data_IF_164403680957
#
_entry.id   IF_164403680957
#
_cell.length_a   1.000
_cell.length_b   1.000
_cell.length_c   1.000
_cell.angle_alpha   90.00
_cell.angle_beta   90.00
_cell.angle_gamma   90.00
#
_symmetry.space_group_name_H-M   'P 1'
#
loop_
_entity.id
_entity.type
_entity.pdbx_description
1 polymer ?
#
# COMPACT_ATOMS: atom_id res chain seq x y z
N UNK A 1 -63.68 21.47 63.38
CA UNK A 1 -62.57 20.58 62.96
C UNK A 1 -62.49 20.37 61.76
N UNK A 2 -62.04 21.33 60.48
CA UNK A 2 -61.82 21.05 59.24
C UNK A 2 -61.04 20.28 58.69
N UNK A 3 -61.50 19.65 58.15
CA UNK A 3 -60.42 18.25 57.69
C UNK A 3 -59.54 19.00 56.24
N UNK A 4 -58.10 19.50 56.71
CA UNK A 4 -57.49 19.62 55.77
C UNK A 4 -57.66 18.35 54.78
N UNK A 5 -57.81 18.98 53.53
CA UNK A 5 -57.75 18.24 51.87
C UNK A 5 -57.14 17.32 51.84
N UNK A 6 -56.83 15.74 51.81
CA UNK A 6 -55.48 15.23 51.40
C UNK A 6 -54.87 15.96 50.54
N UNK A 7 -55.56 16.55 49.09
CA UNK A 7 -54.98 16.86 48.00
C UNK A 7 -53.85 18.25 48.25
N UNK A 8 -53.99 18.75 49.30
CA UNK A 8 -52.73 19.84 49.95
C UNK A 8 -51.86 19.49 50.23
N UNK A 9 -51.87 18.60 50.87
CA UNK A 9 -50.62 17.55 51.34
C UNK A 9 -50.18 16.78 50.16
N UNK A 10 -50.69 16.60 49.50
CA UNK A 10 -50.04 15.73 47.82
C UNK A 10 -49.11 16.52 47.06
N UNK A 11 -49.76 17.84 47.08
CA UNK A 11 -49.10 19.40 46.07
C UNK A 11 -47.81 19.32 47.06
N UNK A 12 -47.51 19.43 48.17
CA UNK A 12 -46.88 19.78 48.88
C UNK A 12 -45.51 18.21 49.00
N UNK A 13 -45.48 17.39 47.75
CA UNK A 13 -44.98 15.80 48.44
C UNK A 13 -43.09 16.97 47.68
N UNK A 14 -42.68 16.57 48.74
CA UNK A 14 -41.18 17.21 48.83
C UNK A 14 -40.34 16.67 47.65
N UNK A 15 -40.70 14.82 47.14
CA UNK A 15 -40.49 14.61 45.90
C UNK A 15 -40.68 15.30 44.82
N UNK A 16 -41.19 16.53 44.61
CA UNK A 16 -41.59 17.45 43.03
C UNK A 16 -40.76 18.66 43.57
N UNK A 17 -40.86 18.74 44.53
CA UNK A 17 -40.14 20.57 44.83
C UNK A 17 -38.60 19.73 44.88
N UNK A 18 -37.98 18.67 45.20
CA UNK A 18 -36.84 18.14 45.35
C UNK A 18 -36.18 17.76 44.06
N UNK A 19 -36.72 17.58 43.19
CA UNK A 19 -36.05 16.90 41.95
C UNK A 19 -35.35 17.80 40.92
N UNK A 20 -33.96 18.19 41.36
CA UNK A 20 -33.17 18.70 40.77
C UNK A 20 -32.59 17.55 39.72
N UNK A 21 -33.28 18.15 38.47
CA UNK A 21 -32.88 17.03 36.93
C UNK A 21 -31.29 17.63 37.08
N UNK A 22 -30.50 18.31 37.75
CA UNK A 22 -29.09 18.80 37.30
C UNK A 22 -28.63 17.59 37.48
N UNK A 23 -27.77 16.93 36.44
CA UNK A 23 -26.44 15.82 36.44
C UNK A 23 -25.67 16.56 36.75
N UNK A 24 -24.22 16.01 37.16
CA UNK A 24 -22.86 16.45 37.76
C UNK A 24 -22.86 17.36 36.18
N UNK A 25 -22.82 18.91 37.25
CA UNK A 25 -22.28 19.95 36.23
C UNK A 25 -20.72 19.46 35.32
N UNK A 26 -20.54 19.58 34.31
CA UNK A 26 -19.33 19.24 33.47
C UNK A 26 -18.42 20.98 33.45
N UNK A 27 -17.82 20.54 34.62
CA UNK A 27 -16.74 22.14 34.90
C UNK A 27 -15.90 22.13 33.59
N UNK A 28 -15.45 20.94 32.55
CA UNK A 28 -14.84 21.27 31.88
C UNK A 28 -15.68 22.02 30.30
N UNK A 29 -17.09 22.16 30.15
CA UNK A 29 -17.77 22.64 29.40
C UNK A 29 -19.22 23.43 29.92
N UNK A 30 -18.54 24.29 30.99
CA UNK A 30 -20.12 25.21 31.37
C UNK A 30 -21.32 25.33 30.46
N UNK A 31 -22.41 25.79 31.08
CA UNK A 31 -23.21 26.56 30.50
C UNK A 31 -22.97 27.57 30.12
N UNK A 32 -23.54 27.86 28.68
CA UNK A 32 -23.33 29.59 28.48
C UNK A 32 -24.66 29.88 29.69
N UNK A 33 -23.79 31.31 30.36
CA UNK A 33 -24.74 32.18 30.86
C UNK A 33 -25.84 32.80 30.59
N UNK A 34 -27.14 33.13 31.07
CA UNK A 34 -28.26 34.38 30.11
C UNK A 34 -28.06 34.71 29.67
N UNK A 35 -28.70 35.35 28.54
CA UNK A 35 -28.45 36.31 27.57
C UNK A 35 -28.07 37.84 28.32
N UNK A 36 -28.61 38.21 29.15
CA UNK A 36 -28.30 39.35 29.93
C UNK A 36 -27.15 39.84 30.75
N UNK A 37 -26.95 38.08 31.49
CA UNK A 37 -26.00 37.93 32.01
C UNK A 37 -24.54 37.73 31.53
N UNK A 38 -24.64 37.05 30.26
CA UNK A 38 -23.31 37.41 29.40
C UNK A 38 -23.23 38.71 28.58
N UNK A 39 -24.00 38.98 28.41
CA UNK A 39 -23.67 40.88 27.60
C UNK A 39 -23.40 41.63 28.87
N UNK A 40 -23.70 41.33 30.19
CA UNK A 40 -23.31 42.11 30.92
C UNK A 40 -21.61 41.65 31.29
N UNK A 41 -21.33 40.04 31.48
CA UNK A 41 -19.53 39.68 31.56
C UNK A 41 -19.20 40.63 30.37
N UNK A 42 -19.82 40.41 29.31
CA UNK A 42 -18.58 40.56 27.89
C UNK A 42 -18.79 42.54 27.91
N UNK A 43 -19.34 43.36 28.39
CA UNK A 43 -19.36 44.72 28.90
C UNK A 43 -18.40 45.26 30.34
N UNK A 44 -18.13 44.06 31.30
CA UNK A 44 -17.81 44.15 31.94
C UNK A 44 -16.32 43.89 32.22
N UNK A 45 -16.07 43.29 31.10
CA UNK A 45 -14.68 42.33 30.79
C UNK A 45 -13.63 43.43 30.70
N UNK A 46 -12.24 43.15 31.17
CA UNK A 46 -10.94 44.46 31.24
C UNK A 46 -10.18 43.99 30.09
N UNK A 47 -10.29 44.86 29.19
CA UNK A 47 -9.58 44.64 27.86
C UNK A 47 -8.38 45.64 28.46
N UNK A 48 -7.63 44.39 28.24
CA UNK A 48 -6.19 44.46 28.57
C UNK A 48 -5.42 44.74 26.77
N UNK A 49 -4.34 45.85 26.90
CA UNK A 49 -4.31 46.22 25.38
C UNK A 49 -2.94 45.11 25.36
N UNK A 50 -2.64 45.20 24.50
CA UNK A 50 -1.42 43.91 25.13
C UNK A 50 -0.85 44.34 23.41
N UNK A 51 0.27 44.93 23.86
CA UNK A 51 1.29 45.54 22.85
C UNK A 51 1.27 44.97 21.53
N UNK A 52 1.33 45.70 21.04
CA UNK A 52 0.89 45.14 19.20
C UNK A 52 2.38 45.01 18.52
N UNK A 53 3.39 45.11 18.70
CA UNK A 53 4.60 45.01 18.51
C UNK A 53 5.81 44.06 18.47
N UNK A 54 4.90 43.12 19.43
CA UNK A 54 6.04 41.84 19.25
C UNK A 54 5.48 40.53 19.01
N UNK A 55 4.46 40.68 18.47
CA UNK A 55 3.61 39.32 18.18
C UNK A 55 3.45 38.89 16.74
N UNK A 56 4.20 38.63 15.70
CA UNK A 56 3.27 38.41 14.29
C UNK A 56 2.20 37.61 14.29
N UNK A 57 1.19 37.89 13.91
CA UNK A 57 0.11 37.47 13.75
C UNK A 57 0.34 35.59 13.57
N UNK A 58 1.33 34.91 13.51
CA UNK A 58 1.49 33.44 12.97
C UNK A 58 2.16 33.54 14.50
N UNK A 59 2.21 34.14 15.75
CA UNK A 59 3.27 33.68 17.00
C UNK A 59 2.18 33.65 18.22
N UNK A 60 0.51 34.41 17.37
CA UNK A 60 -0.65 34.30 18.56
C UNK A 60 -1.50 33.45 18.09
N UNK A 61 -1.25 32.48 16.97
CA UNK A 61 -1.82 31.45 16.25
C UNK A 61 -1.58 30.41 18.02
N UNK A 62 -2.84 29.54 18.43
CA UNK A 62 -2.79 28.81 19.22
C UNK A 62 -1.49 27.69 18.55
N UNK A 63 -0.49 26.62 19.92
CA UNK A 63 0.25 26.01 20.06
C UNK A 63 0.31 24.67 19.39
N UNK A 64 -0.18 25.31 18.15
CA UNK A 64 -0.29 24.07 16.78
C UNK A 64 0.96 24.64 15.98
N UNK A 65 1.03 26.45 16.12
CA UNK A 65 2.28 26.80 14.95
C UNK A 65 3.65 26.57 15.41
N UNK A 66 3.67 26.57 16.60
CA UNK A 66 4.85 26.61 17.51
C UNK A 66 5.63 25.20 16.53
N UNK A 67 5.05 24.21 16.93
CA UNK A 67 5.13 22.82 16.08
C UNK A 67 5.88 22.85 15.04
N UNK A 68 5.06 23.50 13.79
CA UNK A 68 5.33 24.00 12.40
C UNK A 68 6.32 24.89 12.27
N UNK A 69 7.20 25.73 13.20
CA UNK A 69 8.23 26.11 13.05
C UNK A 69 9.50 25.87 14.25
N UNK A 70 9.47 24.65 14.76
CA UNK A 70 10.31 24.29 15.38
C UNK A 70 11.50 24.13 14.74
N UNK A 71 12.52 24.21 14.60
CA UNK A 71 14.01 24.36 14.25
C UNK A 71 14.01 22.95 13.59
N UNK A 72 14.80 22.66 12.78
CA UNK A 72 14.59 20.85 12.77
C UNK A 72 15.69 20.14 13.77
N UNK A 73 15.05 20.13 14.69
CA UNK A 73 16.55 20.09 16.15
C UNK A 73 17.19 18.41 15.31
N UNK A 74 18.32 18.52 14.96
CA UNK A 74 19.57 17.18 14.32
C UNK A 74 19.16 16.35 15.24
N UNK A 75 18.76 14.76 15.27
CA UNK A 75 18.51 14.27 16.52
C UNK A 75 19.65 13.19 16.06
N UNK A 76 20.41 12.95 16.69
CA UNK A 76 21.66 11.95 16.69
C UNK A 76 21.43 10.68 16.39
N UNK A 77 19.72 9.89 17.31
CA UNK A 77 19.40 9.25 16.71
C UNK A 77 18.55 8.22 16.08
N UNK A 78 18.16 9.92 15.12
CA UNK A 78 17.20 9.63 13.85
C UNK A 78 18.81 9.38 12.47
N UNK A 79 19.72 9.65 13.12
CA UNK A 79 21.08 9.69 12.17
C UNK A 79 21.73 8.11 11.93
N UNK A 80 21.27 7.61 12.99
CA UNK A 80 21.65 6.07 13.31
C UNK A 80 20.93 4.85 13.02
N UNK A 81 19.21 5.24 13.07
CA UNK A 81 18.07 5.09 12.18
C UNK A 81 18.32 5.07 10.85
N UNK A 82 18.68 5.93 10.06
CA UNK A 82 18.86 6.30 8.57
C UNK A 82 19.67 5.50 8.03
N UNK A 83 20.88 5.46 9.15
CA UNK A 83 22.50 4.79 8.48
C UNK A 83 21.69 3.11 8.76
N UNK A 84 21.35 2.39 9.62
CA UNK A 84 20.83 1.17 9.47
C UNK A 84 19.52 1.09 8.29
N UNK A 85 18.82 1.74 8.15
CA UNK A 85 17.96 1.78 6.98
C UNK A 85 18.61 1.33 5.54
N UNK A 86 19.78 2.45 5.42
CA UNK A 86 20.61 2.73 4.10
C UNK A 86 21.33 1.36 3.88
N UNK A 87 22.10 0.72 4.86
CA UNK A 87 22.11 -0.67 5.48
C UNK A 87 21.26 -1.66 5.02
N UNK A 88 20.33 -1.73 5.25
CA UNK A 88 19.17 -2.87 4.93
C UNK A 88 18.99 -2.59 3.39
N UNK A 89 18.83 -0.95 2.86
CA UNK A 89 19.17 -1.24 1.22
C UNK A 89 20.08 -1.66 0.27
N UNK A 90 21.45 -1.76 1.10
CA UNK A 90 22.45 -2.45 0.18
C UNK A 90 22.50 -3.54 0.49
N UNK A 91 22.07 -3.94 1.98
CA UNK A 91 22.12 -6.03 1.88
C UNK A 91 21.01 -6.17 1.54
N UNK A 92 20.31 -5.95 0.95
CA UNK A 92 18.89 -6.22 0.76
C UNK A 92 18.73 -6.17 -1.04
N UNK A 93 18.56 -7.67 -1.99
CA UNK A 93 18.20 -7.49 -2.87
C UNK A 93 17.20 -7.18 -3.84
N UNK A 94 16.23 -7.23 -2.30
CA UNK A 94 14.77 -6.97 -2.67
C UNK A 94 14.32 -5.91 -1.44
N UNK A 95 13.35 -4.80 -2.31
CA UNK A 95 12.79 -3.81 -1.17
C UNK A 95 11.40 -3.88 -1.71
N UNK A 96 10.61 -3.84 -1.27
CA UNK A 96 9.23 -3.74 -1.34
C UNK A 96 8.38 -2.88 -0.14
N UNK A 97 7.55 -2.02 -0.87
CA UNK A 97 6.71 -0.68 -0.60
C UNK A 97 5.49 -1.17 -0.09
N UNK A 98 5.32 -1.25 0.99
CA UNK A 98 3.44 -1.52 1.50
C UNK A 98 2.71 0.00 2.00
N UNK A 99 1.84 0.16 1.31
CA UNK A 99 0.59 0.69 2.01
C UNK A 99 -0.14 -0.12 2.68
N UNK A 100 0.09 0.66 4.41
CA UNK A 100 -0.46 0.14 5.28
C UNK A 100 -2.13 0.60 5.64
N UNK A 101 -2.84 0.29 5.60
CA UNK A 101 -4.56 0.45 6.19
C UNK A 101 -4.63 -0.09 7.33
N UNK A 102 -5.59 0.63 8.06
CA UNK A 102 -5.80 0.10 9.61
C UNK A 102 -5.78 -1.54 9.40
N UNK A 103 -5.18 -1.98 10.44
CA UNK A 103 -5.12 -3.02 11.09
C UNK A 103 -5.02 -3.91 12.29
N UNK A 104 -5.29 -4.30 12.92
CA UNK A 104 -5.46 -4.85 14.23
C UNK A 104 -4.35 -5.81 14.32
N UNK A 105 -3.54 -5.68 15.73
CA UNK A 105 -2.32 -6.35 15.79
C UNK A 105 -2.61 -8.02 15.86
N UNK A 106 -3.43 -9.03 16.03
CA UNK A 106 -3.74 -9.85 16.00
C UNK A 106 -3.97 -10.49 14.45
N UNK A 107 -4.44 -9.37 13.87
CA UNK A 107 -3.84 -10.07 12.22
C UNK A 107 -2.23 -10.08 11.42
N UNK A 108 -2.06 -8.95 12.19
CA UNK A 108 -0.34 -8.18 11.92
C UNK A 108 0.05 -9.61 11.94
N UNK A 109 0.48 -9.89 13.49
CA UNK A 109 1.53 -10.89 14.29
C UNK A 109 1.25 -12.23 13.35
N UNK A 110 0.44 -12.88 12.69
CA UNK A 110 0.52 -14.17 11.94
C UNK A 110 1.18 -14.18 10.50
N UNK A 111 1.44 -12.19 10.02
CA UNK A 111 1.93 -12.35 8.35
C UNK A 111 3.28 -11.85 9.56
N UNK A 112 3.57 -11.29 9.83
CA UNK A 112 5.04 -10.93 10.43
C UNK A 112 5.94 -12.44 10.95
N UNK A 113 4.94 -13.45 11.51
CA UNK A 113 5.32 -14.24 11.73
C UNK A 113 6.05 -15.27 10.53
N UNK A 114 4.81 -15.37 9.62
CA UNK A 114 5.17 -15.86 8.06
C UNK A 114 6.03 -15.19 7.20
N UNK A 115 6.28 -13.78 7.25
CA UNK A 115 7.34 -13.24 6.71
C UNK A 115 9.01 -13.49 7.15
N UNK A 116 8.84 -13.82 8.63
CA UNK A 116 10.53 -14.49 9.09
C UNK A 116 10.58 -15.00 8.92
N UNK A 117 9.88 -16.28 8.95
CA UNK A 117 10.05 -17.94 8.68
C UNK A 117 10.24 -18.00 7.28
N UNK A 118 10.66 -16.81 5.88
CA UNK A 118 10.71 -16.90 4.39
C UNK A 118 11.71 -16.00 4.37
N UNK A 119 12.86 -15.86 6.19
CA UNK A 119 13.52 -14.59 5.72
C UNK A 119 13.08 -13.13 5.36
N UNK A 120 12.40 -12.55 5.06
CA UNK A 120 11.93 -11.58 4.77
C UNK A 120 11.98 -10.92 6.21
N UNK A 121 12.50 -9.20 6.49
CA UNK A 121 12.01 -8.90 7.38
C UNK A 121 11.32 -7.94 7.01
N UNK A 122 10.30 -7.38 8.05
CA UNK A 122 9.61 -6.20 7.74
C UNK A 122 9.58 -5.07 8.87
N UNK A 123 9.93 -3.87 8.43
CA UNK A 123 10.73 -2.30 9.25
C UNK A 123 9.41 -1.33 8.94
N UNK A 124 9.29 -0.79 9.65
CA UNK A 124 8.75 0.53 9.59
C UNK A 124 9.83 1.66 9.76
N UNK A 125 10.06 2.88 9.14
CA UNK A 125 10.63 3.65 9.29
C UNK A 125 9.92 5.21 9.16
N UNK A 126 10.21 5.98 9.73
CA UNK A 126 9.33 7.34 9.25
C UNK A 126 9.85 8.06 7.85
N UNK A 127 9.08 9.01 7.64
CA UNK A 127 9.32 9.89 6.31
C UNK A 127 10.97 10.28 6.24
N UNK A 128 11.20 11.20 7.77
CA UNK A 128 12.72 11.84 8.09
C UNK A 128 13.59 11.10 7.84
N UNK A 129 13.29 10.14 8.40
CA UNK A 129 14.56 9.03 8.38
C UNK A 129 14.69 8.02 6.93
N UNK A 130 14.02 8.04 6.28
CA UNK A 130 14.05 7.37 5.20
C UNK A 130 14.50 8.64 4.29
N UNK A 131 14.48 10.61 3.81
CA UNK A 131 14.71 11.15 3.57
C UNK A 131 16.50 11.30 3.94
N UNK A 132 16.51 11.07 5.05
CA UNK A 132 18.04 11.37 5.24
C UNK A 132 18.75 10.14 5.15
N UNK A 133 18.11 8.83 4.66
CA UNK A 133 18.96 7.75 4.66
C UNK A 133 18.76 7.49 2.86
N UNK A 134 18.22 8.28 2.02
CA UNK A 134 18.26 8.13 0.76
C UNK A 134 18.84 9.36 0.31
N UNK A 135 18.85 10.49 0.51
CA UNK A 135 19.37 11.58 0.11
C UNK A 135 20.81 11.81 -0.55
N UNK A 136 20.91 12.27 -1.59
CA UNK A 136 21.80 11.60 -2.55
C UNK A 136 22.32 10.14 -2.56
N UNK A 137 21.71 9.31 -2.67
CA UNK A 137 21.73 7.95 -3.29
C UNK A 137 21.07 7.69 -4.21
N UNK A 138 21.37 6.36 -4.87
CA UNK A 138 20.21 5.86 -6.13
C UNK A 138 18.68 6.01 -6.00
N UNK A 139 18.36 5.90 -4.34
CA UNK A 139 17.12 5.94 -4.45
C UNK A 139 16.41 6.78 -3.54
N UNK A 140 16.73 8.23 -4.41
CA UNK A 140 16.56 9.17 -3.50
C UNK A 140 14.56 9.26 -4.33
N UNK A 141 14.41 8.89 -5.68
CA UNK A 141 13.38 8.23 -6.18
C UNK A 141 11.66 7.96 -5.28
N UNK A 142 12.47 7.29 -4.41
CA UNK A 142 11.47 6.73 -3.84
C UNK A 142 10.73 7.18 -2.16
N UNK A 143 11.61 8.50 -1.88
CA UNK A 143 10.91 9.78 -1.09
C UNK A 143 9.97 10.22 -1.44
N UNK A 144 9.33 10.01 -2.71
CA UNK A 144 8.25 10.49 -3.02
C UNK A 144 6.97 9.58 -2.53
N UNK A 145 7.11 8.54 -2.28
CA UNK A 145 6.34 7.32 -2.01
C UNK A 145 5.85 7.34 -0.83
N UNK A 146 6.72 8.01 0.29
CA UNK A 146 6.42 8.53 1.88
C UNK A 146 5.36 9.61 2.05
N UNK A 147 4.12 9.11 1.66
CA UNK A 147 3.12 10.11 1.69
C UNK A 147 2.29 9.98 3.19
N UNK A 148 2.27 8.57 3.65
CA UNK A 148 0.93 7.87 4.30
C UNK A 148 1.82 6.85 5.28
N UNK A 149 1.02 6.20 5.86
CA UNK A 149 1.60 5.13 6.69
C UNK A 149 2.16 3.41 5.55
N UNK A 150 3.62 3.20 5.60
CA UNK A 150 4.61 2.64 4.77
C UNK A 150 5.28 1.76 5.78
N UNK A 151 4.85 0.61 5.00
CA UNK A 151 6.28 -0.57 6.07
C UNK A 151 6.89 -0.96 4.81
N UNK A 152 8.19 -1.45 5.17
CA UNK A 152 9.53 -2.18 4.41
C UNK A 152 9.31 -3.33 4.18
N UNK A 153 9.34 -4.38 3.41
CA UNK A 153 9.78 -5.59 3.04
C UNK A 153 11.34 -5.35 2.97
N UNK A 154 12.10 -6.30 3.34
CA UNK A 154 13.19 -6.33 2.75
C UNK A 154 13.59 -7.85 2.63
N UNK A 155 14.07 -8.48 1.69
CA UNK A 155 13.97 -9.96 1.01
C UNK A 155 15.24 -10.83 0.08
N UNK A 156 15.10 -11.69 -0.40
CA UNK A 156 15.82 -12.02 -1.65
C UNK A 156 14.73 -12.03 -2.96
N UNK A 157 15.15 -11.54 -4.09
CA UNK A 157 14.03 -11.91 -4.95
C UNK A 157 13.41 -13.15 -5.50
N UNK A 158 13.49 -14.34 -5.01
CA UNK A 158 13.39 -15.75 -5.30
C UNK A 158 11.96 -15.88 -4.64
N UNK A 159 11.65 -15.41 -3.40
CA UNK A 159 10.90 -15.01 -2.46
C UNK A 159 9.98 -14.33 -2.23
N UNK A 160 9.54 -13.20 -3.87
CA UNK A 160 8.34 -12.76 -4.31
C UNK A 160 7.22 -13.52 -4.61
N UNK A 161 7.17 -14.72 -4.90
CA UNK A 161 6.53 -15.55 -5.07
C UNK A 161 5.60 -15.54 -3.97
N UNK A 162 6.30 -16.14 -3.01
CA UNK A 162 5.79 -16.41 -1.05
C UNK A 162 5.33 -15.12 -0.77
N UNK A 163 5.98 -13.74 -0.89
CA UNK A 163 5.70 -12.31 -0.11
C UNK A 163 4.14 -12.39 -0.70
N UNK A 164 3.79 -12.42 -2.60
CA UNK A 164 2.77 -11.89 -2.74
C UNK A 164 1.10 -13.01 -2.24
N UNK A 165 1.93 -14.24 -2.17
CA UNK A 165 1.00 -15.22 -1.02
C UNK A 165 0.44 -14.80 -0.44
N UNK A 166 1.18 -14.51 0.83
CA UNK A 166 1.27 -14.04 1.89
C UNK A 166 0.17 -12.73 2.30
N UNK A 167 0.78 -11.62 1.59
CA UNK A 167 -0.50 -10.36 1.11
C UNK A 167 -1.48 -10.74 0.89
N UNK A 168 -1.67 -11.82 -0.07
CA UNK A 168 -3.23 -12.21 -0.51
C UNK A 168 -3.68 -12.51 0.32
N UNK A 169 -3.50 -12.59 2.02
CA UNK A 169 -4.57 -12.80 3.41
C UNK A 169 -4.33 -11.57 3.88
N UNK A 170 -3.94 -10.52 3.33
CA UNK A 170 -3.91 -9.87 4.34
C UNK A 170 -4.42 -8.48 3.13
N UNK A 171 -5.48 -8.26 2.99
CA UNK A 171 -5.85 -7.07 1.80
C UNK A 171 -5.74 -5.84 2.37
N UNK A 172 -5.66 -5.41 3.66
CA UNK A 172 -5.31 -4.05 4.31
C UNK A 172 -3.89 -3.86 3.80
N UNK A 173 -3.22 -4.92 3.73
CA UNK A 173 -1.81 -4.27 3.15
C UNK A 173 -1.24 -4.29 1.33
N UNK A 174 -1.54 -3.32 1.25
CA UNK A 174 -1.48 -2.94 -0.03
C UNK A 174 -0.09 -2.92 -0.66
N UNK A 175 0.21 -3.51 -1.38
CA UNK A 175 1.57 -3.42 -2.15
C UNK A 175 1.77 -2.52 -3.57
N UNK A 176 2.52 -1.25 -3.58
CA UNK A 176 2.48 -0.06 -3.64
C UNK A 176 3.98 -0.12 -5.40
N UNK A 177 4.99 -0.42 -4.48
CA UNK A 177 6.17 -0.70 -5.84
C UNK A 177 7.40 -1.62 -4.75
N UNK A 178 8.27 -2.23 -5.62
CA UNK A 178 9.12 -2.86 -5.36
C UNK A 178 10.41 -2.52 -6.06
N UNK A 179 11.81 -2.91 -5.62
CA UNK A 179 13.08 -2.78 -6.07
C UNK A 179 13.62 -3.87 -6.03
N UNK A 180 13.85 -4.23 -6.80
CA UNK A 180 14.61 -5.81 -7.29
C UNK A 180 16.03 -5.73 -7.94
N UNK A 181 17.02 -5.85 -7.64
CA UNK A 181 17.93 -5.71 -8.02
C UNK A 181 18.30 -4.79 -9.07
N UNK A 182 18.09 -3.26 -8.22
CA UNK A 182 18.16 -1.65 -8.36
C UNK A 182 17.05 -1.47 -9.31
N UNK A 183 16.20 -2.48 -10.16
CA UNK A 183 15.34 -1.88 -10.63
C UNK A 183 13.90 -1.55 -9.83
N UNK A 184 13.13 -0.05 -10.05
CA UNK A 184 12.18 0.49 -9.58
C UNK A 184 11.06 -0.58 -10.66
N UNK A 185 10.06 -1.32 -9.90
CA UNK A 185 8.99 -1.93 -10.69
C UNK A 185 8.08 -2.10 -9.85
N UNK A 186 6.69 -2.10 -10.72
CA UNK A 186 5.40 -0.99 -10.26
C UNK A 186 4.88 -2.69 -9.80
N UNK A 187 3.79 -3.14 -9.64
CA UNK A 187 2.40 -3.96 -8.77
C UNK A 187 2.75 -4.98 -9.76
N UNK A 188 2.09 -4.80 -10.62
CA UNK A 188 2.22 -4.98 -12.16
C UNK A 188 2.89 -6.34 -12.82
N UNK A 189 4.22 -5.75 -12.56
CA UNK A 189 5.65 -6.12 -13.21
C UNK A 189 6.54 -7.14 -11.96
N UNK A 190 5.99 -6.86 -10.31
CA UNK A 190 6.36 -7.37 -9.23
C UNK A 190 5.50 -8.98 -9.71
N UNK A 191 4.29 -8.68 -10.25
CA UNK A 191 3.38 -10.11 -10.16
C UNK A 191 3.70 -10.82 -11.38
N UNK A 192 4.17 -9.76 -12.71
CA UNK A 192 4.83 -10.85 -13.78
C UNK A 192 5.82 -11.06 -13.18
N UNK A 193 6.86 -11.03 -12.84
CA UNK A 193 8.08 -11.45 -12.14
C UNK A 193 8.18 -12.31 -10.97
N UNK A 194 7.40 -12.43 -10.76
CA UNK A 194 6.65 -13.20 -9.39
C UNK A 194 6.46 -14.63 -10.34
N UNK A 195 5.88 -15.01 -11.21
CA UNK A 195 5.58 -15.85 -12.43
C UNK A 195 6.67 -16.73 -13.14
N UNK A 196 8.12 -15.87 -12.92
CA UNK A 196 8.97 -16.37 -13.48
C UNK A 196 9.46 -17.12 -12.32
N UNK A 197 9.38 -18.76 -12.59
CA UNK A 197 10.61 -19.37 -11.56
C UNK A 197 11.80 -19.07 -11.90
N UNK A 198 12.42 -20.03 -11.43
CA UNK A 198 14.54 -19.70 -11.04
C UNK A 198 15.03 -19.38 -12.42
N UNK A 199 16.15 -19.18 -12.65
CA UNK A 199 16.94 -18.58 -13.75
C UNK A 199 16.97 -20.05 -14.44
N UNK A 200 17.08 -20.80 -14.13
CA UNK A 200 17.21 -22.34 -14.65
C UNK A 200 16.10 -22.32 -15.58
N UNK A 201 14.82 -22.16 -15.10
CA UNK A 201 13.64 -22.66 -15.74
C UNK A 201 13.63 -21.00 -17.06
N UNK A 202 14.54 -19.93 -16.77
CA UNK A 202 14.28 -18.43 -18.02
C UNK A 202 14.80 -19.26 -18.71
N UNK A 203 16.18 -19.85 -18.53
CA UNK A 203 16.86 -20.17 -19.70
C UNK A 203 16.27 -21.36 -20.12
N UNK A 204 15.54 -22.54 -19.86
CA UNK A 204 14.99 -23.32 -20.14
C UNK A 204 14.00 -22.97 -21.25
N UNK A 205 12.97 -21.97 -20.95
CA UNK A 205 12.34 -21.35 -21.81
C UNK A 205 12.34 -20.71 -22.92
N UNK A 206 14.14 -20.09 -22.91
CA UNK A 206 14.83 -19.14 -24.04
C UNK A 206 15.04 -20.71 -24.97
N UNK A 207 15.77 -21.27 -24.47
CA UNK A 207 16.15 -22.56 -24.71
C UNK A 207 14.90 -23.06 -25.72
N UNK A 208 13.58 -23.30 -25.16
CA UNK A 208 12.63 -23.95 -25.56
C UNK A 208 12.01 -23.11 -26.80
N UNK A 209 11.84 -21.63 -26.30
CA UNK A 209 11.63 -20.75 -27.61
C UNK A 209 12.26 -20.71 -29.04
N UNK A 210 13.81 -21.05 -28.64
CA UNK A 210 14.20 -21.13 -29.48
C UNK A 210 14.28 -22.71 -30.29
N UNK A 211 14.07 -23.64 -29.81
CA UNK A 211 14.20 -25.04 -30.44
C UNK A 211 12.83 -25.01 -31.35
N UNK A 212 11.86 -24.36 -30.81
CA UNK A 212 10.08 -24.12 -31.19
C UNK A 212 10.38 -23.29 -33.09
N UNK A 213 11.40 -22.17 -32.64
CA UNK A 213 11.36 -21.52 -33.60
C UNK A 213 12.80 -22.04 -34.87
N UNK A 214 13.25 -22.80 -34.04
CA UNK A 214 14.14 -23.94 -35.78
C UNK A 214 13.47 -24.66 -36.00
N UNK A 215 12.59 -25.45 -35.15
CA UNK A 215 11.56 -26.77 -35.50
C UNK A 215 10.50 -25.89 -36.08
N UNK A 216 10.34 -24.82 -36.47
CA UNK A 216 9.22 -24.59 -37.28
C UNK A 216 9.72 -24.37 -38.63
N UNK A 217 11.22 -23.58 -38.56
CA UNK A 217 11.33 -23.71 -40.31
C UNK A 217 12.02 -24.67 -40.75
N UNK A 218 12.39 -25.76 -39.54
CA UNK A 218 12.72 -27.58 -40.32
C UNK A 218 11.45 -27.81 -41.23
N UNK A 219 10.07 -27.52 -40.33
CA UNK A 219 9.12 -28.29 -40.78
C UNK A 219 8.08 -27.23 -41.94
N UNK A 220 8.61 -26.06 -42.09
CA UNK A 220 7.98 -25.26 -43.22
C UNK A 220 8.94 -26.16 -44.64
N UNK A 221 10.52 -26.05 -44.48
CA UNK A 221 11.09 -26.67 -45.62
C UNK A 221 10.57 -28.10 -45.40
N UNK A 222 10.24 -28.59 -44.87
CA UNK A 222 10.04 -30.59 -45.20
C UNK A 222 9.04 -30.35 -45.94
N UNK A 223 7.72 -29.45 -45.77
CA UNK A 223 6.35 -29.23 -46.18
C UNK A 223 6.67 -28.93 -47.65
N UNK A 224 7.27 -27.94 -47.84
CA UNK A 224 7.52 -27.44 -49.24
C UNK A 224 7.75 -28.57 -49.89
N UNK A 225 8.80 -29.42 -49.24
CA UNK A 225 9.30 -30.69 -50.41
C UNK A 225 7.97 -31.51 -50.28
N UNK A 226 7.76 -31.88 -49.45
CA UNK A 226 6.27 -32.91 -49.25
C UNK A 226 5.23 -32.32 -50.06
N UNK A 227 5.20 -31.50 -50.75
CA UNK A 227 4.16 -30.42 -51.23
C UNK A 227 4.48 -31.05 -52.98
N UNK A 228 5.87 -30.70 -53.21
CA UNK A 228 6.23 -31.00 -54.48
C UNK A 228 6.54 -32.98 -54.87
N UNK A 229 6.68 -33.61 -53.56
CA UNK A 229 6.52 -34.89 -53.82
C UNK A 229 5.01 -35.22 -54.14
N UNK A 230 4.44 -34.88 -53.51
CA UNK A 230 2.68 -34.84 -53.55
C UNK A 230 2.19 -34.45 -54.63
N UNK A 231 2.53 -33.28 -55.45
CA UNK A 231 2.30 -33.05 -56.80
C UNK A 231 2.63 -33.88 -58.01
N UNK A 232 4.08 -34.30 -57.80
CA UNK A 232 4.49 -35.55 -58.78
C UNK A 232 4.20 -36.29 -58.43
N UNK A 233 3.81 -37.10 -57.62
CA UNK A 233 3.05 -38.12 -57.18
C UNK A 233 1.39 -38.33 -57.82
N UNK A 234 0.55 -37.26 -57.40
CA UNK A 234 -0.47 -36.66 -58.12
C UNK A 234 -0.35 -36.83 -59.31
N UNK A 235 0.79 -35.86 -60.20
CA UNK A 235 0.86 -36.04 -62.19
C UNK A 235 1.19 -37.80 -62.44
N UNK A 236 1.97 -38.05 -61.25
CA UNK A 236 2.69 -39.67 -62.07
C UNK A 236 1.10 -40.35 -62.03
N UNK A 237 0.29 -40.20 -60.72
CA UNK A 237 -1.20 -40.55 -61.33
C UNK A 237 -1.97 -40.49 -62.64
N UNK A 238 -2.09 -39.81 -62.70
CA UNK A 238 -2.54 -39.15 -64.09
C UNK A 238 -1.85 -39.58 -65.27
N UNK A 239 -0.77 -39.56 -65.16
CA UNK A 239 0.06 -39.52 -66.67
C UNK A 239 -0.59 -41.64 -66.92
N UNK A 240 -0.22 -42.35 -65.77
CA UNK A 240 -0.92 -44.03 -65.26
C UNK A 240 -2.33 -43.81 -65.71
N UNK A 241 -3.14 -42.97 -65.70
CA UNK A 241 -5.00 -43.11 -65.78
C UNK A 241 -5.06 -42.86 -67.03
N UNK A 242 -4.32 -41.96 -67.79
CA UNK A 242 -4.61 -41.68 -69.30
C UNK A 242 -4.02 -42.83 -70.07
N UNK A 243 -2.94 -43.43 -69.69
CA UNK A 243 -2.71 -44.58 -70.26
C UNK A 243 -3.41 -45.84 -70.48
N UNK A 244 -4.11 -45.82 -69.19
CA UNK A 244 -5.25 -47.14 -69.45
C UNK A 244 -6.68 -46.80 -69.88
N UNK A 245 -7.20 -45.90 -70.25
CA UNK A 245 -7.71 -45.36 -71.04
C UNK A 245 -7.66 -45.40 -72.39
N UNK A 246 -6.51 -45.14 -73.30
CA UNK A 246 -5.72 -45.27 -74.04
C UNK A 246 -5.62 -46.85 -74.50
N UNK A 247 -5.81 -47.72 -73.36
CA UNK A 247 -5.68 -49.10 -73.88
C UNK A 247 -7.15 -50.04 -73.78
N UNK A 248 -8.44 -49.11 -73.42
CA UNK A 248 -9.43 -49.55 -73.51
C UNK A 248 -10.49 -49.14 -74.45
N UNK A 249 -10.50 -47.95 -75.26
CA UNK A 249 -10.80 -47.37 -76.80
C UNK A 249 -10.00 -48.20 -77.62
N UNK A 250 -9.22 -49.00 -77.35
CA UNK A 250 -8.66 -49.95 -78.80
C UNK A 250 -8.60 -51.57 -78.52
N UNK A 251 -9.54 -51.82 -77.55
CA UNK A 251 -10.73 -53.44 -77.85
C UNK A 251 -11.61 -52.67 -78.03
#
# INVERSE_FOLDING_TARGET
MASIPKVLLQTRNPIFLSKRFRGKINIQKPRPAHYDKQLLLDLTQPVYRTPKHEKTEISLCTKGVSKWNKAEIDNPFERILAKECLDWFNTSKMVVFLHMNSINMEDKLPIYASLKRNKMTMRRYGKKIISMATTGTRYEAVQHLFVSQQELIFGQPEDIGKLLKILKKAPQMVVLVGIIEDRLMSKNELMEFSQLPNIDVARSQLCSVLQSAGSSIVGQLQQSQQMLVGHLDKHAEMLSGSSQQEKKDKE
#
